data_IF_224846448150
#
_entry.id   IF_224846448150
#
_cell.length_a   1.000
_cell.length_b   1.000
_cell.length_c   1.000
_cell.angle_alpha   90.00
_cell.angle_beta   90.00
_cell.angle_gamma   90.00
#
_symmetry.space_group_name_H-M   'P 1'
#
loop_
_entity.id
_entity.type
_entity.pdbx_description
1 polymer ?
#
# COMPACT_ATOMS: atom_id res chain seq x y z
N UNK A 1 -24.12 -12.97 -0.91
CA UNK A 1 -22.71 -13.13 -1.62
C UNK A 1 -21.40 -13.19 -0.57
N UNK A 2 -20.57 -14.06 -0.34
CA UNK A 2 -19.36 -14.30 0.11
C UNK A 2 -18.58 -13.35 0.13
N UNK A 3 -18.22 -12.17 0.86
CA UNK A 3 -17.25 -10.96 0.98
C UNK A 3 -16.25 -12.27 1.63
N UNK A 4 -15.02 -12.35 0.36
CA UNK A 4 -13.68 -13.14 0.81
C UNK A 4 -12.70 -12.29 1.66
N UNK A 5 -12.60 -12.31 2.93
CA UNK A 5 -11.81 -11.83 4.04
C UNK A 5 -10.74 -11.80 2.95
N UNK A 6 -10.45 -10.21 2.19
CA UNK A 6 -8.64 -10.51 1.77
C UNK A 6 -8.23 -10.24 3.31
N UNK A 7 -7.14 -10.96 2.39
CA UNK A 7 -5.93 -11.75 3.61
C UNK A 7 -5.32 -10.15 4.24
N UNK A 8 -4.93 -9.57 5.13
CA UNK A 8 -3.89 -8.81 5.55
C UNK A 8 -2.55 -8.68 4.61
N UNK A 9 -1.91 -8.11 3.75
CA UNK A 9 -0.58 -8.13 3.60
C UNK A 9 0.47 -8.33 4.63
N UNK A 10 0.47 -7.68 5.83
CA UNK A 10 1.25 -8.07 7.01
C UNK A 10 0.60 -9.93 7.51
N UNK A 11 -0.50 -10.20 7.33
CA UNK A 11 -0.31 -11.86 7.41
C UNK A 11 -0.23 -12.56 6.36
N UNK A 12 0.28 -12.21 5.07
CA UNK A 12 0.24 -13.06 3.87
C UNK A 12 2.01 -13.44 3.99
N UNK A 13 2.81 -11.52 4.35
CA UNK A 13 4.09 -11.79 4.22
C UNK A 13 4.62 -11.39 5.62
N UNK A 14 5.90 -12.51 5.68
CA UNK A 14 6.47 -12.52 6.95
C UNK A 14 7.20 -10.79 7.03
N UNK A 15 7.29 -11.01 8.42
CA UNK A 15 8.12 -9.36 8.89
C UNK A 15 9.82 -9.11 7.86
N UNK A 16 10.51 -10.47 7.77
CA UNK A 16 11.56 -10.27 6.89
C UNK A 16 11.62 -10.11 5.77
N UNK A 17 10.44 -10.96 5.14
CA UNK A 17 10.17 -10.66 3.29
C UNK A 17 9.70 -9.37 2.90
N UNK A 18 8.83 -8.86 4.04
CA UNK A 18 8.47 -7.53 3.89
C UNK A 18 9.27 -6.11 4.48
N UNK A 19 10.42 -6.41 4.99
CA UNK A 19 11.96 -5.44 5.14
C UNK A 19 12.64 -5.48 4.54
N UNK A 20 13.26 -6.67 3.55
CA UNK A 20 13.98 -6.87 2.71
C UNK A 20 13.34 -6.31 1.16
N UNK A 21 12.21 -6.82 0.84
CA UNK A 21 11.54 -6.11 -0.04
C UNK A 21 11.43 -4.21 -0.19
N UNK A 22 10.93 -4.35 1.23
CA UNK A 22 10.87 -2.47 1.37
C UNK A 22 12.20 -2.22 0.95
N UNK A 23 13.33 -2.60 2.18
CA UNK A 23 15.32 -1.68 1.97
C UNK A 23 15.48 -2.17 0.48
N UNK A 24 15.28 -2.95 -0.52
CA UNK A 24 15.64 -3.04 -1.90
C UNK A 24 14.95 -1.91 -2.42
N UNK A 25 13.17 -1.57 -2.64
CA UNK A 25 12.71 -0.63 -2.91
C UNK A 25 13.41 0.64 -2.96
N UNK A 26 13.57 1.13 -1.77
CA UNK A 26 14.28 2.25 -1.27
C UNK A 26 15.56 2.64 -2.04
N UNK A 27 15.94 1.55 -1.71
CA UNK A 27 17.45 1.08 -2.69
C UNK A 27 17.41 1.47 -4.37
N UNK A 28 16.46 1.00 -4.73
CA UNK A 28 16.33 1.86 -6.14
C UNK A 28 15.62 2.75 -6.67
N UNK A 29 14.92 3.22 -5.01
CA UNK A 29 14.11 4.86 -5.10
C UNK A 29 14.09 5.42 -3.94
N UNK A 30 15.60 6.49 -4.00
CA UNK A 30 15.87 6.90 -3.45
C UNK A 30 15.01 8.08 -2.29
N UNK A 31 14.14 8.55 -3.73
CA UNK A 31 13.44 9.83 -3.11
C UNK A 31 11.51 9.09 -2.92
N UNK A 32 11.67 8.32 -3.06
CA UNK A 32 10.37 7.63 -3.14
C UNK A 32 10.47 5.95 -1.57
N UNK A 33 9.22 6.12 -1.07
CA UNK A 33 8.44 5.16 0.00
C UNK A 33 7.56 4.39 -0.82
N UNK A 34 7.74 2.88 -0.30
CA UNK A 34 6.84 2.04 -0.65
C UNK A 34 5.92 1.85 0.74
N UNK A 35 4.61 1.91 0.18
CA UNK A 35 3.31 2.24 0.67
C UNK A 35 2.19 1.04 0.32
N UNK A 36 1.88 0.59 1.25
CA UNK A 36 1.11 -0.89 1.29
C UNK A 36 -0.32 -0.10 1.69
N UNK A 37 -1.59 0.06 1.13
CA UNK A 37 -2.70 0.30 0.69
C UNK A 37 -3.63 -0.78 1.12
N UNK A 38 -4.67 -0.84 1.83
CA UNK A 38 -5.88 -2.00 1.89
C UNK A 38 -6.73 -1.71 2.47
N UNK A 39 -8.32 -1.86 1.28
CA UNK A 39 -9.17 -1.31 1.45
C UNK A 39 -9.64 -1.58 3.19
N UNK A 40 -10.03 -0.91 4.06
CA UNK A 40 -10.94 -1.02 5.46
C UNK A 40 -12.08 -1.97 4.96
N UNK A 41 -12.62 -3.31 5.85
CA UNK A 41 -13.38 -3.72 5.52
C UNK A 41 -14.60 -3.98 5.75
N UNK A 42 -15.22 -2.62 6.91
CA UNK A 42 -16.29 -2.04 6.98
C UNK A 42 -16.71 -0.33 5.99
N UNK A 43 -15.94 -0.87 4.57
CA UNK A 43 -16.32 0.30 3.91
C UNK A 43 -17.52 -0.25 2.15
N UNK A 44 -17.99 0.77 1.54
CA UNK A 44 -18.92 0.23 0.45
C UNK A 44 -17.76 0.96 -0.43
N UNK A 45 -16.36 0.88 -0.90
CA UNK A 45 -15.20 1.24 -1.52
C UNK A 45 -15.35 0.18 -2.69
N UNK A 46 -14.88 0.57 -3.64
CA UNK A 46 -14.63 -0.53 -4.79
C UNK A 46 -13.52 -1.03 -4.02
N UNK A 47 -13.34 -2.50 -4.81
CA UNK A 47 -12.18 -3.51 -4.49
C UNK A 47 -10.58 -2.20 -5.27
N UNK A 48 -9.29 -2.52 -4.39
CA UNK A 48 -8.37 -1.24 -5.19
C UNK A 48 -7.47 -3.03 -6.42
N UNK A 49 -7.55 -2.37 -7.46
CA UNK A 49 -6.15 -3.31 -8.38
C UNK A 49 -5.44 -3.44 -7.68
N UNK A 50 -4.37 -2.65 -6.96
CA UNK A 50 -3.07 -2.64 -6.78
C UNK A 50 -3.28 -2.41 -4.97
N UNK A 51 -2.08 -2.76 -4.20
CA UNK A 51 -2.01 -2.36 -3.29
C UNK A 51 -0.43 -1.98 -2.65
N UNK A 52 0.18 -2.06 -3.64
CA UNK A 52 1.66 -1.72 -3.46
C UNK A 52 1.88 -0.12 -4.17
N UNK A 53 2.41 0.60 -3.58
CA UNK A 53 2.54 1.99 -4.64
C UNK A 53 3.88 3.01 -4.20
N UNK A 54 4.81 3.62 -4.54
CA UNK A 54 5.79 4.31 -4.82
C UNK A 54 5.75 5.87 -4.34
N UNK A 55 5.53 5.74 -3.42
CA UNK A 55 4.87 7.66 -3.36
C UNK A 55 6.16 8.36 -2.98
N UNK A 56 6.84 9.22 -3.45
CA UNK A 56 7.47 10.68 -3.75
C UNK A 56 7.46 10.79 -2.04
N UNK A 57 8.81 10.80 -1.68
CA UNK A 57 9.29 11.15 -0.58
C UNK A 57 9.02 13.00 0.10
N UNK A 58 8.59 13.88 -0.39
CA UNK A 58 8.31 15.04 -0.72
C UNK A 58 7.07 15.10 -1.06
N UNK A 59 6.14 14.31 -0.50
CA UNK A 59 4.44 14.22 -1.34
C UNK A 59 3.55 14.53 0.62
N UNK A 60 3.18 15.80 0.47
CA UNK A 60 2.09 16.21 1.42
C UNK A 60 1.00 15.09 1.42
N UNK A 61 0.43 14.48 2.23
CA UNK A 61 -0.75 13.98 1.85
C UNK A 61 -1.99 14.76 1.53
N UNK A 62 -2.09 15.90 2.11
CA UNK A 62 -3.32 16.28 1.79
C UNK A 62 -3.89 17.22 0.66
N UNK A 63 -3.33 17.06 -0.04
CA UNK A 63 -3.89 17.82 -1.46
C UNK A 63 -3.83 16.72 -2.38
N UNK A 64 -3.04 15.49 -2.55
CA UNK A 64 -3.39 14.09 -3.52
C UNK A 64 -4.37 13.37 -3.07
N UNK A 65 -4.92 13.07 -1.66
CA UNK A 65 -6.57 12.41 -1.31
C UNK A 65 -7.64 13.23 -1.25
N UNK A 66 -7.49 14.55 -2.23
CA UNK A 66 -8.59 15.04 -2.72
C UNK A 66 -9.07 14.58 -4.51
N UNK A 67 -8.08 13.64 -4.93
CA UNK A 67 -8.22 12.94 -6.38
C UNK A 67 -8.32 12.15 -6.74
N UNK A 68 -9.18 11.32 -7.39
CA UNK A 68 -9.49 10.09 -7.53
C UNK A 68 -8.29 9.60 -7.86
N UNK A 69 -7.49 8.63 -7.53
CA UNK A 69 -6.97 7.03 -7.64
C UNK A 69 -7.63 6.15 -8.90
#
# INVERSE_FOLDING_TARGET
MVMGKVKSFKTEHSFDERLEESKTMIAKYPDRVPVIIEKYSRTDLPDMEKTKYLVPRDMSMGPHLSQPF
#
